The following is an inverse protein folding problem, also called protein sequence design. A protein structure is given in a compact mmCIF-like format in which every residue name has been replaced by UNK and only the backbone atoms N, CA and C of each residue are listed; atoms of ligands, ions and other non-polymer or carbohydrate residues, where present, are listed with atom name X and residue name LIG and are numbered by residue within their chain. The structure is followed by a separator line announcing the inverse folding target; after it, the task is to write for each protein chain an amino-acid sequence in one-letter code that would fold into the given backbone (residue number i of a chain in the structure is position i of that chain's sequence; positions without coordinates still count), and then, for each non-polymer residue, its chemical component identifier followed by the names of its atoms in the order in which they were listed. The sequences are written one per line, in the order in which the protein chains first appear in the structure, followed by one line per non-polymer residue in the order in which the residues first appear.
data_IF_708058293350
#
_entry.id   IF_708058293350
#
_cell.length_a   1.000
_cell.length_b   1.000
_cell.length_c   1.000
_cell.angle_alpha   90.00
_cell.angle_beta   90.00
_cell.angle_gamma   90.00
#
_symmetry.space_group_name_H-M   'P 1'
#
loop_
_entity.id
_entity.type
_entity.pdbx_description
1 polymer ?
#
# COMPACT_ATOMS: atom_id res chain seq x y z
N UNK A 1 25.35 -78.84 -40.86
CA UNK A 1 26.56 -77.67 -41.66
C UNK A 1 25.26 -76.74 -41.91
N UNK A 2 26.05 -75.72 -41.69
CA UNK A 2 25.17 -73.94 -41.91
C UNK A 2 23.90 -73.71 -41.64
N UNK A 3 23.77 -73.31 -40.64
CA UNK A 3 22.20 -72.58 -40.19
C UNK A 3 22.37 -70.89 -40.71
N UNK A 4 21.32 -70.69 -40.65
CA UNK A 4 20.99 -69.08 -41.25
C UNK A 4 20.64 -68.14 -40.21
N UNK A 5 21.28 -66.90 -40.37
CA UNK A 5 21.08 -65.46 -40.03
C UNK A 5 19.69 -65.18 -39.07
N UNK A 6 20.48 -64.57 -38.03
CA UNK A 6 19.38 -64.26 -37.04
C UNK A 6 18.61 -62.79 -37.24
N UNK A 7 17.06 -62.28 -36.75
CA UNK A 7 16.89 -61.47 -37.12
C UNK A 7 16.22 -61.08 -35.33
N UNK A 8 16.10 -60.27 -34.65
CA UNK A 8 15.47 -59.63 -33.67
C UNK A 8 16.51 -59.16 -32.81
N UNK A 9 16.82 -57.99 -32.15
CA UNK A 9 15.41 -56.80 -31.52
C UNK A 9 15.92 -55.85 -30.53
N UNK A 10 15.83 -54.67 -30.86
CA UNK A 10 16.28 -53.67 -30.40
C UNK A 10 15.60 -52.61 -29.54
N UNK A 11 16.17 -52.64 -28.44
CA UNK A 11 14.98 -51.92 -27.16
C UNK A 11 14.52 -50.67 -27.14
N UNK A 12 13.40 -50.41 -27.07
CA UNK A 12 12.43 -49.09 -26.55
C UNK A 12 13.27 -48.37 -25.37
N UNK A 13 13.76 -46.90 -25.84
CA UNK A 13 13.53 -46.82 -24.53
C UNK A 13 12.97 -45.52 -24.66
N UNK A 14 12.10 -45.35 -23.62
CA UNK A 14 11.33 -43.84 -23.67
C UNK A 14 11.94 -42.73 -23.13
N UNK A 15 12.18 -41.49 -24.37
CA UNK A 15 12.55 -40.34 -24.08
C UNK A 15 11.30 -39.41 -22.98
N UNK A 16 11.27 -39.56 -21.67
CA UNK A 16 10.76 -38.28 -21.44
C UNK A 16 10.87 -37.23 -21.34
N UNK A 17 9.95 -36.49 -22.37
CA UNK A 17 10.09 -34.90 -22.37
C UNK A 17 10.24 -34.46 -20.97
N UNK A 18 11.09 -33.26 -20.73
CA UNK A 18 11.17 -32.73 -19.72
C UNK A 18 10.28 -31.55 -19.55
N UNK A 19 9.45 -31.12 -20.02
CA UNK A 19 8.51 -30.21 -19.98
C UNK A 19 6.87 -30.31 -19.60
N UNK A 20 6.46 -31.23 -18.89
CA UNK A 20 4.89 -31.67 -18.40
C UNK A 20 4.69 -30.58 -17.43
N UNK A 21 5.18 -30.09 -16.32
CA UNK A 21 5.13 -29.36 -15.17
C UNK A 21 5.30 -27.70 -14.87
N UNK A 22 4.77 -26.85 -16.67
CA UNK A 22 4.45 -25.63 -16.28
C UNK A 22 3.09 -25.40 -16.82
N UNK A 23 2.17 -26.28 -15.36
CA UNK A 23 0.67 -25.83 -15.56
C UNK A 23 0.67 -24.10 -15.79
N UNK A 24 0.00 -23.57 -17.34
CA UNK A 24 -0.01 -22.09 -17.22
C UNK A 24 -1.20 -21.81 -16.40
N UNK A 25 -0.93 -21.42 -15.00
CA UNK A 25 -1.80 -20.58 -14.45
C UNK A 25 -2.55 -19.46 -15.83
N UNK A 26 -4.21 -19.94 -15.39
CA UNK A 26 -4.72 -18.68 -15.89
C UNK A 26 -4.66 -17.21 -15.60
N UNK A 27 -4.03 -16.64 -16.46
CA UNK A 27 -3.56 -15.07 -16.59
C UNK A 27 -4.93 -14.03 -15.24
N UNK A 28 -6.33 -14.46 -15.53
CA UNK A 28 -7.22 -14.37 -14.54
C UNK A 28 -6.81 -14.63 -12.86
N UNK A 29 -6.34 -15.65 -12.55
CA UNK A 29 -5.76 -15.96 -11.10
C UNK A 29 -4.26 -15.54 -10.82
N UNK A 30 -3.67 -15.39 -11.70
CA UNK A 30 -2.58 -14.38 -11.36
C UNK A 30 -2.57 -12.87 -11.11
N UNK A 31 -3.54 -12.33 -11.64
CA UNK A 31 -3.93 -10.86 -11.23
C UNK A 31 -4.18 -11.17 -10.17
N UNK A 32 -5.86 -12.11 -9.86
CA UNK A 32 -6.38 -12.08 -8.07
C UNK A 32 -5.81 -12.11 -7.12
N UNK A 33 -4.41 -13.18 -7.53
CA UNK A 33 -3.18 -13.28 -6.24
C UNK A 33 -2.57 -11.92 -6.08
N UNK A 34 -2.31 -10.95 -7.03
CA UNK A 34 -1.89 -10.17 -7.03
C UNK A 34 -2.57 -8.45 -6.24
N UNK A 35 -3.63 -8.73 -6.60
CA UNK A 35 -4.88 -7.45 -5.71
C UNK A 35 -5.09 -8.20 -4.74
N UNK A 36 -5.50 -9.60 -4.34
CA UNK A 36 -5.09 -10.05 -2.87
C UNK A 36 -3.86 -9.75 -2.10
N UNK A 37 -2.80 -9.68 -2.71
CA UNK A 37 -1.32 -9.45 -1.97
C UNK A 37 -1.63 -7.75 -1.48
N UNK A 38 -1.99 -7.08 -2.80
CA UNK A 38 -1.60 -5.80 -2.18
C UNK A 38 -2.82 -5.14 -0.93
N UNK A 39 -3.84 -5.50 -1.32
CA UNK A 39 -4.93 -5.49 0.28
C UNK A 39 -4.06 -6.13 1.12
N UNK A 40 -3.85 -7.48 1.29
CA UNK A 40 -2.98 -8.19 2.37
C UNK A 40 -1.62 -6.81 3.04
N UNK A 41 -1.25 -6.96 1.79
CA UNK A 41 0.12 -5.34 2.46
C UNK A 41 -0.72 -4.22 2.82
N UNK A 42 -1.47 -3.50 2.04
CA UNK A 42 -2.40 -2.20 2.78
C UNK A 42 -2.41 -3.04 4.23
N UNK A 43 -3.42 -3.61 4.30
CA UNK A 43 -3.67 -3.80 5.57
C UNK A 43 -2.72 -4.18 6.78
N UNK A 44 -2.18 -4.89 6.75
CA UNK A 44 -0.10 -5.05 7.02
C UNK A 44 0.41 -3.67 7.51
N UNK A 45 0.06 -2.74 6.75
CA UNK A 45 0.32 -1.75 6.80
C UNK A 45 -0.21 -0.58 7.83
N UNK A 46 -1.25 -0.71 7.58
CA UNK A 46 -2.33 0.00 8.85
C UNK A 46 -2.30 -0.50 10.36
N UNK A 47 -1.81 -2.22 10.29
CA UNK A 47 -1.92 -2.60 11.49
C UNK A 47 -0.23 -2.20 12.16
N UNK A 48 0.65 -2.01 11.75
CA UNK A 48 1.96 -1.90 11.75
C UNK A 48 1.73 -0.59 12.36
N UNK A 49 1.44 0.58 11.40
CA UNK A 49 0.81 1.98 11.94
C UNK A 49 0.32 1.91 13.59
N UNK A 50 -1.31 1.33 13.33
CA UNK A 50 -1.36 1.10 14.79
C UNK A 50 -0.73 0.82 15.94
N UNK A 51 0.17 -0.30 15.96
CA UNK A 51 1.18 -1.21 16.68
C UNK A 51 2.27 0.10 16.61
N UNK A 52 2.74 0.36 16.11
CA UNK A 52 3.56 1.36 16.71
C UNK A 52 3.44 2.75 16.87
N UNK A 53 2.06 3.16 16.77
CA UNK A 53 1.81 4.36 17.88
C UNK A 53 1.06 3.95 19.05
N UNK A 54 1.29 3.08 19.53
CA UNK A 54 0.77 2.22 20.58
C UNK A 54 1.52 2.62 21.54
N UNK A 55 2.87 1.97 21.19
CA UNK A 55 4.08 2.56 21.87
C UNK A 55 4.24 4.08 21.93
N UNK A 56 3.55 4.43 22.69
CA UNK A 56 4.19 6.53 23.47
C UNK A 56 5.53 6.18 24.02
N UNK A 57 6.57 7.24 23.87
CA UNK A 57 7.30 8.01 24.83
C UNK A 57 6.77 8.43 25.59
N UNK A 58 7.34 7.87 26.86
CA UNK A 58 6.96 8.53 28.64
C UNK A 58 7.90 8.99 28.81
N UNK A 59 7.85 10.62 28.92
CA UNK A 59 8.87 11.74 29.31
C UNK A 59 8.59 11.81 30.74
N UNK A 60 9.51 12.14 31.90
CA UNK A 60 9.19 12.36 33.08
C UNK A 60 8.99 13.94 32.87
N UNK A 61 7.73 14.72 32.77
CA UNK A 61 7.75 16.44 33.09
C UNK A 61 8.07 17.07 34.02
N UNK A 62 8.36 16.55 35.21
CA UNK A 62 8.99 17.28 36.24
C UNK A 62 10.61 17.52 36.51
N UNK A 63 11.29 16.49 35.47
CA UNK A 63 12.64 16.88 35.54
C UNK A 63 13.02 17.60 34.46
N UNK A 64 12.40 17.53 33.31
CA UNK A 64 12.77 18.28 32.09
C UNK A 64 12.04 20.11 31.67
N UNK A 65 11.01 20.05 33.15
CA UNK A 65 10.59 21.73 32.52
C UNK A 65 10.61 22.20 33.83
N UNK A 66 11.19 21.52 35.21
CA UNK A 66 11.63 22.45 35.94
C UNK A 66 12.18 23.63 36.32
N UNK A 67 12.05 24.58 36.48
CA UNK A 67 12.91 26.30 36.65
C UNK A 67 12.98 27.02 35.30
N UNK A 68 12.57 26.90 34.34
CA UNK A 68 11.64 27.61 33.43
C UNK A 68 10.28 28.43 33.55
N UNK A 69 10.21 29.70 33.42
CA UNK A 69 8.94 30.94 34.11
C UNK A 69 7.95 30.63 33.14
N UNK A 70 8.12 30.04 31.26
CA UNK A 70 6.62 29.80 30.15
C UNK A 70 7.09 28.75 29.67
N UNK A 71 6.79 27.80 29.32
CA UNK A 71 6.70 26.33 28.85
C UNK A 71 5.66 25.74 28.97
N UNK A 72 4.43 26.41 28.63
CA UNK A 72 3.51 25.46 28.55
C UNK A 72 3.09 24.77 27.03
N UNK A 73 3.05 26.73 26.54
CA UNK A 73 3.44 26.02 24.84
C UNK A 73 4.14 24.79 24.06
N UNK A 74 5.09 24.89 24.92
CA UNK A 74 5.88 23.35 24.59
C UNK A 74 5.38 22.35 25.39
N UNK A 75 4.81 22.59 26.35
CA UNK A 75 4.19 21.05 26.85
C UNK A 75 3.01 20.75 25.85
N UNK A 76 2.44 21.53 25.89
CA UNK A 76 0.79 20.94 25.04
C UNK A 76 1.53 21.05 23.55
N UNK A 77 2.83 20.98 23.12
CA UNK A 77 3.27 20.74 21.96
C UNK A 77 3.55 19.40 22.14
N UNK A 78 4.24 18.88 23.30
CA UNK A 78 4.79 18.20 23.52
C UNK A 78 3.58 16.67 23.90
N UNK A 79 2.34 17.38 24.32
CA UNK A 79 1.11 16.21 24.41
C UNK A 79 0.32 16.16 23.71
N UNK A 80 0.21 17.41 22.61
CA UNK A 80 -0.37 17.02 21.31
C UNK A 80 0.53 15.85 20.18
N UNK A 81 2.07 15.72 20.25
CA UNK A 81 2.53 14.92 19.66
C UNK A 81 1.97 13.42 19.13
N UNK A 82 1.97 12.93 17.82
CA UNK A 82 1.83 11.61 18.27
C UNK A 82 0.21 11.16 18.37
N UNK A 83 -0.69 12.55 19.00
CA UNK A 83 -1.96 12.03 19.43
C UNK A 83 -2.90 11.78 18.10
N UNK A 84 -3.86 10.82 17.88
CA UNK A 84 -4.76 10.56 17.21
C UNK A 84 -6.05 11.55 17.48
N UNK A 85 -6.31 11.96 18.23
CA UNK A 85 -7.84 12.49 18.60
C UNK A 85 -8.35 13.93 18.35
N UNK A 86 -9.55 14.09 17.76
CA UNK A 86 -9.63 15.30 16.98
C UNK A 86 -9.47 16.19 17.62
N UNK A 87 -9.69 17.62 17.23
CA UNK A 87 -9.25 18.78 18.10
C UNK A 87 -10.07 18.92 19.37
N UNK A 88 -11.35 18.79 19.22
CA UNK A 88 -11.86 19.15 20.20
C UNK A 88 -11.50 17.72 21.57
N UNK A 89 -11.92 17.15 21.59
CA UNK A 89 -11.28 15.71 22.21
C UNK A 89 -9.74 15.69 23.00
N UNK A 90 -8.88 16.10 21.65
CA UNK A 90 -7.37 17.19 22.27
C UNK A 90 -7.44 18.09 23.55
N UNK A 91 -7.65 19.23 23.01
CA UNK A 91 -8.10 20.20 23.99
C UNK A 91 -8.74 19.72 25.50
N UNK A 92 -9.63 18.94 25.28
CA UNK A 92 -10.21 18.34 26.42
C UNK A 92 -8.88 17.60 27.18
N UNK A 93 -8.60 16.35 26.48
CA UNK A 93 -7.29 16.26 27.37
C UNK A 93 -6.16 16.58 27.90
N UNK A 94 -5.38 17.70 26.50
CA UNK A 94 -4.33 18.25 27.31
C UNK A 94 -4.70 19.48 28.19
N UNK A 95 -6.11 20.12 28.29
CA UNK A 95 -6.58 20.46 29.38
C UNK A 95 -6.27 20.37 30.87
N UNK A 96 -7.02 19.20 30.91
CA UNK A 96 -7.65 18.10 31.88
C UNK A 96 -6.41 17.98 32.57
N UNK A 97 -5.18 17.21 31.82
CA UNK A 97 -3.90 16.96 31.93
C UNK A 97 -3.13 17.92 32.69
N UNK A 98 -3.25 19.12 32.06
CA UNK A 98 -2.41 20.48 32.36
C UNK A 98 -2.74 20.41 33.59
N UNK A 99 -3.94 20.66 34.24
CA UNK A 99 -4.95 21.37 35.31
C UNK A 99 -4.31 19.92 36.24
N UNK A 100 -4.20 19.15 36.04
CA UNK A 100 -3.74 17.80 36.69
C UNK A 100 -2.97 18.04 37.37
N UNK A 101 -1.76 18.33 36.82
CA UNK A 101 -0.07 18.87 36.95
C UNK A 101 0.26 20.14 38.09
N UNK A 102 -0.27 20.64 37.59
CA UNK A 102 -0.65 21.99 38.39
C UNK A 102 -1.08 21.99 39.77
N UNK A 103 -2.35 21.28 39.55
CA UNK A 103 -2.81 21.00 41.08
C UNK A 103 -1.84 20.41 41.98
N UNK A 104 -1.12 19.28 41.47
CA UNK A 104 0.23 18.45 41.76
C UNK A 104 1.16 19.07 42.45
N UNK A 105 1.41 19.71 41.73
CA UNK A 105 2.59 20.66 41.85
C UNK A 105 3.62 20.14 41.30
N UNK A 106 3.50 19.39 39.78
CA UNK A 106 4.48 19.01 38.95
C UNK A 106 4.90 19.88 37.98
N UNK A 107 4.22 21.12 37.52
CA UNK A 107 4.36 21.70 36.78
C UNK A 107 3.90 23.13 37.54
N UNK A 108 4.52 24.69 37.26
CA UNK A 108 4.42 25.65 38.03
C UNK A 108 4.31 26.66 36.60
N UNK A 109 2.87 27.59 36.53
CA UNK A 109 2.51 27.86 35.34
C UNK A 109 2.37 29.22 35.94
N UNK A 110 2.99 30.02 35.16
CA UNK A 110 2.69 31.71 35.80
C UNK A 110 1.77 32.71 35.06
N UNK A 111 0.89 31.90 34.01
CA UNK A 111 -0.30 32.12 33.31
C UNK A 111 -1.26 31.84 33.86
N UNK A 112 -2.35 31.67 33.98
CA UNK A 112 -3.75 31.45 34.29
C UNK A 112 -3.98 30.60 33.08
N UNK A 113 -3.76 29.29 32.81
CA UNK A 113 -4.23 28.04 31.72
C UNK A 113 -6.19 28.45 31.28
N UNK A 114 -6.60 28.45 30.59
CA UNK A 114 -7.82 28.23 30.07
C UNK A 114 -8.07 27.13 28.90
N UNK A 115 -9.28 26.94 28.88
CA UNK A 115 -9.84 26.09 27.73
C UNK A 115 -9.40 26.83 26.53
N UNK A 116 -9.88 27.74 26.06
CA UNK A 116 -9.32 28.81 25.08
C UNK A 116 -7.91 28.75 24.84
N UNK A 117 -7.50 29.05 25.52
CA UNK A 117 -5.66 29.17 25.79
C UNK A 117 -5.33 28.08 25.14
N UNK A 118 -5.42 26.79 25.47
CA UNK A 118 -5.07 25.37 25.28
C UNK A 118 -5.54 24.88 23.99
N UNK A 119 -6.98 25.53 23.65
CA UNK A 119 -7.05 25.32 22.03
C UNK A 119 -6.36 26.42 20.80
N UNK A 120 -5.69 27.74 21.41
CA UNK A 120 -5.50 28.39 20.52
C UNK A 120 -3.99 27.88 20.27
N UNK A 121 -3.07 27.09 21.46
CA UNK A 121 -1.76 26.92 21.67
C UNK A 121 -1.59 25.32 20.55
N UNK A 122 -2.96 25.04 20.98
CA UNK A 122 -3.04 23.25 19.94
C UNK A 122 -2.51 23.60 18.70
N UNK A 123 -3.66 24.69 18.19
CA UNK A 123 -3.79 25.41 16.49
C UNK A 123 -2.65 25.89 15.81
N UNK A 124 -1.53 26.50 16.94
CA UNK A 124 -0.23 27.33 16.78
C UNK A 124 0.31 26.43 16.48
N UNK A 125 1.26 25.17 17.74
CA UNK A 125 1.65 24.46 17.85
C UNK A 125 1.51 23.35 16.91
N UNK A 126 0.59 22.61 16.93
CA UNK A 126 0.52 21.41 16.08
C UNK A 126 -0.50 21.61 14.54
N UNK A 127 0.14 20.54 13.84
CA UNK A 127 -0.55 20.10 12.69
C UNK A 127 -1.15 18.54 12.56
N UNK A 128 -2.49 19.00 12.34
CA UNK A 128 -3.00 17.14 11.99
C UNK A 128 -2.95 16.81 10.58
N UNK A 129 -2.15 15.71 10.22
CA UNK A 129 -1.89 15.33 9.16
C UNK A 129 -3.07 13.53 9.03
N UNK A 130 -2.98 13.03 7.58
CA UNK A 130 -3.11 12.14 7.03
C UNK A 130 -1.89 11.10 7.16
N UNK A 131 -1.92 10.39 7.42
CA UNK A 131 -0.94 9.33 7.18
C UNK A 131 -1.43 8.21 6.45
N UNK A 132 -2.97 8.01 6.30
CA UNK A 132 -3.54 6.26 5.80
C UNK A 132 -4.05 7.38 4.50
N UNK A 133 -5.74 7.03 4.18
CA UNK A 133 -6.26 7.51 3.17
C UNK A 133 -7.33 8.32 3.55
N UNK A 134 -6.96 9.80 3.10
CA UNK A 134 -7.48 10.54 3.39
C UNK A 134 -9.20 10.80 2.39
N UNK A 135 -10.34 11.29 3.46
CA UNK A 135 -11.71 11.13 2.85
C UNK A 135 -11.84 12.51 1.92
N UNK A 136 -12.33 12.05 0.70
CA UNK A 136 -11.96 13.64 0.32
C UNK A 136 -13.74 14.48 0.98
N UNK A 137 -13.41 16.26 1.15
CA UNK A 137 -14.03 16.82 2.27
C UNK A 137 -13.97 16.31 3.72
N UNK A 138 -12.80 15.66 4.23
CA UNK A 138 -13.28 15.51 5.71
C UNK A 138 -12.65 16.68 6.07
N UNK A 139 -13.33 17.19 7.99
CA UNK A 139 -12.50 17.89 8.26
C UNK A 139 -11.28 17.58 9.21
N UNK A 140 -10.78 18.21 8.58
CA UNK A 140 -9.18 17.81 8.92
C UNK A 140 -9.05 17.86 10.74
N UNK A 141 -9.70 18.72 11.21
CA UNK A 141 -9.26 18.87 12.60
C UNK A 141 -10.52 17.91 13.71
N UNK A 142 -11.43 17.49 12.56
CA UNK A 142 -12.71 16.41 13.80
C UNK A 142 -13.00 15.11 13.11
N UNK A 143 -12.60 14.65 11.69
CA UNK A 143 -12.55 13.47 11.31
C UNK A 143 -11.72 12.18 12.42
N UNK A 144 -12.36 10.85 12.47
CA UNK A 144 -11.78 9.73 13.09
C UNK A 144 -12.40 8.93 11.96
N UNK A 145 -12.38 8.94 11.01
CA UNK A 145 -12.04 8.03 9.85
C UNK A 145 -10.97 7.05 10.38
N UNK A 146 -11.09 5.82 10.61
CA UNK A 146 -9.90 4.76 10.98
C UNK A 146 -8.92 4.79 9.50
N UNK A 147 -9.28 4.54 8.23
CA UNK A 147 -8.45 4.72 7.12
C UNK A 147 -7.64 5.89 7.12
N UNK A 148 -7.80 7.09 7.20
CA UNK A 148 -7.66 8.23 7.60
C UNK A 148 -5.93 8.39 8.25
N UNK A 149 -5.72 7.55 9.62
CA UNK A 149 -4.85 7.44 10.36
C UNK A 149 -3.94 9.11 10.64
N UNK A 150 -5.58 9.43 11.01
CA UNK A 150 -4.75 10.79 11.64
C UNK A 150 -4.17 10.82 12.93
N UNK A 151 -2.83 12.02 12.55
CA UNK A 151 -2.05 12.05 13.64
C UNK A 151 -1.53 13.57 13.90
N UNK A 152 -1.64 13.87 15.20
CA UNK A 152 -0.71 15.40 15.79
C UNK A 152 0.63 15.54 15.63
N UNK A 153 1.19 16.52 15.06
CA UNK A 153 2.55 16.60 15.02
C UNK A 153 3.03 18.10 15.30
N UNK A 154 3.75 18.21 16.07
CA UNK A 154 4.59 19.68 16.75
C UNK A 154 5.12 20.13 15.74
N UNK A 155 4.60 21.72 15.15
CA UNK A 155 5.19 22.32 14.04
C UNK A 155 6.59 22.95 14.17
N UNK A 156 6.87 23.16 15.92
CA UNK A 156 7.54 24.07 16.23
C UNK A 156 8.56 22.90 16.96
N UNK A 157 9.77 23.11 16.72
CA UNK A 157 10.95 22.35 17.39
C UNK A 157 11.82 22.67 18.73
N UNK A 158 11.04 23.93 18.70
CA UNK A 158 12.10 24.25 19.80
C UNK A 158 11.76 23.59 21.51
N UNK A 159 10.35 22.66 21.70
CA UNK A 159 9.62 21.53 21.99
C UNK A 159 10.79 20.77 22.31
N UNK A 160 11.43 20.44 21.00
CA UNK A 160 12.47 19.24 21.07
C UNK A 160 14.01 19.51 21.31
N UNK A 161 14.50 20.62 21.16
CA UNK A 161 15.81 20.93 22.05
C UNK A 161 15.45 21.07 23.37
N UNK A 162 14.52 21.31 24.07
CA UNK A 162 14.78 21.13 25.66
C UNK A 162 14.65 19.43 25.80
N UNK A 163 14.27 18.63 25.22
CA UNK A 163 14.23 17.13 25.28
C UNK A 163 15.27 16.45 25.34
N UNK A 164 15.97 15.45 25.89
CA UNK A 164 17.05 14.75 26.33
C UNK A 164 17.10 14.42 24.65
N UNK A 165 18.06 14.07 24.37
CA UNK A 165 18.67 14.20 22.94
C UNK A 165 17.99 12.41 22.82
N UNK A 166 18.32 11.82 23.77
CA UNK A 166 17.64 10.07 22.96
C UNK A 166 15.86 10.46 22.74
N UNK A 167 15.27 11.61 23.58
CA UNK A 167 13.71 11.34 23.21
C UNK A 167 14.00 12.13 22.02
N UNK A 168 14.91 12.81 22.12
CA UNK A 168 14.58 13.75 20.17
C UNK A 168 14.80 12.76 18.99
N UNK A 169 16.12 11.99 19.46
CA UNK A 169 16.05 10.89 18.56
C UNK A 169 14.82 10.06 18.17
N UNK A 170 14.18 9.73 19.19
CA UNK A 170 13.14 9.12 19.29
C UNK A 170 12.23 9.32 18.62
N UNK A 171 11.44 10.58 18.52
CA UNK A 171 10.65 11.38 18.42
C UNK A 171 11.03 11.91 16.50
N UNK A 172 12.00 11.86 16.53
CA UNK A 172 12.54 12.17 14.86
C UNK A 172 12.40 10.78 14.25
N UNK A 173 12.71 9.92 14.88
CA UNK A 173 12.97 8.54 14.07
C UNK A 173 11.35 8.43 14.01
N UNK A 174 10.50 8.58 14.59
CA UNK A 174 9.03 8.15 14.73
C UNK A 174 8.23 8.83 13.76
N UNK A 175 8.84 10.25 13.99
CA UNK A 175 8.14 11.17 12.49
C UNK A 175 8.46 10.61 11.16
N UNK A 176 10.09 10.18 10.91
CA UNK A 176 10.31 9.62 9.81
C UNK A 176 9.54 7.80 9.36
N UNK A 177 9.67 6.90 10.67
CA UNK A 177 8.92 6.30 9.95
C UNK A 177 7.34 6.30 9.66
N UNK A 178 6.94 7.33 10.64
CA UNK A 178 5.23 7.31 9.80
C UNK A 178 5.62 8.01 8.08
N UNK A 179 5.96 9.05 7.76
CA UNK A 179 6.32 9.70 6.53
C UNK A 179 6.05 8.50 5.95
N UNK A 180 7.37 7.35 6.01
CA UNK A 180 7.43 5.96 5.10
C UNK A 180 6.33 5.49 4.85
N UNK A 181 5.73 4.97 5.83
CA UNK A 181 4.59 4.25 5.88
C UNK A 181 3.49 4.94 5.06
N UNK A 182 3.09 6.33 5.42
CA UNK A 182 2.44 7.23 4.11
C UNK A 182 2.80 6.96 2.73
N UNK A 183 4.12 7.21 2.58
CA UNK A 183 4.03 6.90 0.95
C UNK A 183 4.00 5.56 0.44
N UNK A 184 4.48 4.55 1.70
CA UNK A 184 3.92 3.50 1.09
C UNK A 184 2.46 2.74 0.50
N UNK A 185 1.64 3.49 1.94
CA UNK A 185 0.30 3.39 2.01
C UNK A 185 -0.61 3.95 0.33
N UNK A 186 0.21 5.16 0.34
CA UNK A 186 -0.02 6.23 -0.73
C UNK A 186 0.50 4.92 -2.27
N UNK A 187 1.76 4.67 -2.13
CA UNK A 187 1.89 3.69 -3.93
C UNK A 187 1.09 2.65 -3.44
N UNK A 188 0.57 1.49 -2.67
CA UNK A 188 0.14 0.53 -2.76
C UNK A 188 -1.44 0.73 -3.21
N UNK A 189 -1.98 1.95 -2.86
CA UNK A 189 -3.49 2.14 -3.03
C UNK A 189 -3.57 2.58 -4.39
N UNK A 190 -2.77 3.29 -4.88
CA UNK A 190 -2.74 3.98 -6.36
C UNK A 190 -2.53 2.50 -7.14
N UNK A 191 -1.48 1.81 -6.78
CA UNK A 191 -1.54 0.71 -7.86
C UNK A 191 -2.71 -0.08 -7.79
N UNK A 192 -3.35 -0.15 -6.66
CA UNK A 192 -4.52 -1.01 -6.87
C UNK A 192 -5.73 -0.03 -7.15
N UNK A 193 -5.86 0.93 -7.22
CA UNK A 193 -6.50 1.80 -8.19
C UNK A 193 -6.58 1.47 -9.68
N UNK A 194 -5.23 1.38 -9.89
CA UNK A 194 -5.04 1.24 -10.88
C UNK A 194 -5.34 0.38 -11.69
N UNK A 195 -4.82 -1.07 -10.76
CA UNK A 195 -5.33 -2.35 -11.33
C UNK A 195 -6.85 -2.25 -11.82
N UNK A 196 -7.67 -1.90 -10.67
CA UNK A 196 -9.33 -1.46 -10.87
C UNK A 196 -9.33 -0.93 -12.03
N UNK A 197 -8.68 0.42 -12.70
CA UNK A 197 -9.41 0.70 -13.48
C UNK A 197 -8.74 -0.26 -15.10
N UNK A 198 -8.05 -0.78 -15.02
CA UNK A 198 -7.38 -1.77 -16.32
C UNK A 198 -8.64 -2.64 -16.19
N UNK A 199 -8.90 -3.18 -15.37
CA UNK A 199 -9.88 -4.30 -15.29
C UNK A 199 -11.45 -3.53 -15.64
N UNK A 200 -11.81 -2.52 -15.17
CA UNK A 200 -13.21 -2.03 -15.49
C UNK A 200 -12.78 -1.58 -16.96
N UNK A 201 -11.98 -1.10 -17.43
CA UNK A 201 -11.26 -0.78 -18.97
C UNK A 201 -11.47 -2.11 -20.13
N UNK A 202 -11.36 -3.06 -19.71
CA UNK A 202 -11.06 -4.68 -20.11
C UNK A 202 -12.84 -5.20 -19.98
N UNK A 203 -13.17 -4.75 -19.07
CA UNK A 203 -14.61 -4.80 -18.80
C UNK A 203 -15.64 -4.14 -20.07
N UNK A 204 -15.36 -2.57 -20.43
CA UNK A 204 -15.95 -1.21 -21.03
C UNK A 204 -15.32 -2.56 -22.39
N UNK A 205 -14.12 -2.56 -22.73
CA UNK A 205 -13.96 -2.93 -24.02
C UNK A 205 -14.42 -4.45 -24.46
N UNK A 206 -14.79 -5.80 -23.39
CA UNK A 206 -15.46 -6.47 -23.81
C UNK A 206 -16.80 -6.65 -23.32
N UNK A 207 -17.38 -5.68 -23.46
CA UNK A 207 -18.50 -5.01 -23.60
C UNK A 207 -18.73 -4.39 -24.99
N UNK A 208 -17.73 -4.22 -25.66
CA UNK A 208 -17.94 -4.12 -27.47
C UNK A 208 -17.20 -4.80 -28.32
N UNK A 209 -18.35 -5.64 -28.14
CA UNK A 209 -18.43 -7.19 -29.26
C UNK A 209 -17.16 -8.23 -29.09
N UNK A 210 -17.40 -9.21 -27.78
CA UNK A 210 -17.11 -10.55 -27.80
C UNK A 210 -17.79 -11.21 -28.77
N UNK A 211 -17.91 -11.21 -30.04
CA UNK A 211 -18.96 -12.47 -30.83
C UNK A 211 -17.68 -12.21 -32.07
N UNK A 212 -16.17 -12.50 -31.75
CA UNK A 212 -15.37 -12.94 -32.64
C UNK A 212 -14.07 -13.21 -31.77
N UNK A 213 -14.06 -14.49 -31.70
CA UNK A 213 -12.13 -14.89 -31.20
C UNK A 213 -12.45 -15.88 -30.08
N UNK A 214 -13.65 -16.38 -29.69
CA UNK A 214 -14.00 -17.73 -29.17
C UNK A 214 -14.23 -18.52 -29.89
N UNK A 215 -14.01 -20.10 -29.98
CA UNK A 215 -14.30 -20.68 -31.24
C UNK A 215 -13.35 -20.92 -32.61
N UNK A 216 -12.28 -20.70 -32.37
CA UNK A 216 -11.59 -21.76 -33.95
C UNK A 216 -9.55 -22.14 -32.77
N UNK A 217 -9.70 -23.20 -31.94
CA UNK A 217 -8.84 -23.61 -32.21
C UNK A 217 -8.93 -24.52 -33.53
N UNK A 218 -8.21 -23.90 -34.30
CA UNK A 218 -7.63 -24.61 -35.76
C UNK A 218 -6.99 -26.32 -35.24
N UNK A 219 -7.30 -26.83 -34.94
CA UNK A 219 -7.21 -28.29 -35.04
C UNK A 219 -5.82 -28.43 -35.98
N UNK A 220 -4.51 -28.43 -35.61
CA UNK A 220 -3.13 -28.92 -36.60
C UNK A 220 -3.31 -29.36 -38.10
N UNK A 221 -4.54 -30.48 -37.47
CA UNK A 221 -5.19 -30.99 -38.75
C UNK A 221 -5.82 -30.33 -39.83
N UNK A 222 -6.43 -29.38 -39.69
CA UNK A 222 -6.97 -28.19 -40.53
C UNK A 222 -6.01 -26.96 -40.94
N UNK A 223 -4.82 -27.09 -39.89
CA UNK A 223 -3.42 -26.08 -40.97
C UNK A 223 -2.98 -27.05 -42.00
N UNK A 224 -2.63 -28.36 -41.82
CA UNK A 224 -2.23 -29.49 -42.88
C UNK A 224 -2.74 -29.14 -43.72
N UNK A 225 -4.07 -29.65 -44.17
CA UNK A 225 -4.65 -29.58 -45.26
C UNK A 225 -4.70 -27.82 -45.64
N UNK A 226 -5.14 -26.82 -45.37
CA UNK A 226 -4.84 -25.70 -46.04
C UNK A 226 -3.10 -25.22 -46.48
N UNK A 227 -1.99 -25.90 -45.77
CA UNK A 227 -1.28 -26.34 -46.54
C UNK A 227 -1.41 -26.71 -47.58
N UNK A 228 -1.80 -28.46 -47.81
CA UNK A 228 -1.79 -29.04 -48.87
C UNK A 228 -2.96 -28.44 -50.38
N UNK A 229 -4.12 -28.21 -49.68
CA UNK A 229 -4.90 -27.59 -50.63
C UNK A 229 -4.35 -26.33 -51.49
N UNK A 230 -3.41 -25.14 -50.77
CA UNK A 230 -2.70 -24.30 -51.55
C UNK A 230 -2.20 -24.39 -52.13
N UNK A 231 -0.76 -26.03 -52.07
CA UNK A 231 0.00 -26.45 -52.87
C UNK A 231 -0.85 -26.92 -54.11
N UNK A 232 -1.80 -27.46 -54.04
CA UNK A 232 -2.81 -28.15 -55.46
C UNK A 232 -2.61 -27.16 -56.46
N UNK A 233 -3.67 -25.88 -55.86
CA UNK A 233 -4.24 -24.71 -56.73
C UNK A 233 -2.83 -23.82 -57.44
N UNK A 234 -1.58 -23.89 -56.52
CA UNK A 234 -0.96 -22.88 -57.22
C UNK A 234 -0.18 -24.03 -58.32
N UNK A 235 -0.47 -24.91 -58.45
CA UNK A 235 0.30 -25.97 -59.34
C UNK A 235 -0.67 -26.32 -60.86
N UNK A 236 -1.76 -26.09 -60.43
CA UNK A 236 -3.02 -25.67 -61.40
C UNK A 236 -2.89 -24.84 -62.02
N UNK A 237 -3.07 -23.35 -61.66
CA UNK A 237 -3.05 -21.95 -62.28
C UNK A 237 -1.15 -21.90 -62.58
N UNK A 238 -0.15 -22.66 -62.14
CA UNK A 238 0.69 -22.22 -63.63
C UNK A 238 0.68 -22.99 -64.21
N UNK A 239 0.21 -24.50 -64.03
CA UNK A 239 -0.02 -25.49 -65.40
C UNK A 239 -0.90 -24.50 -66.55
N UNK A 240 -1.99 -24.01 -66.09
CA UNK A 240 -2.62 -22.91 -66.94
C UNK A 240 -2.53 -22.11 -67.81
N UNK A 241 -1.63 -21.13 -67.33
CA UNK A 241 -0.40 -19.90 -67.86
C UNK A 241 0.44 -20.42 -68.57
N UNK A 242 0.82 -21.97 -68.92
CA UNK A 242 1.72 -22.56 -69.76
C UNK A 242 1.22 -23.14 -71.03
N UNK A 243 -0.18 -22.73 -71.02
CA UNK A 243 -1.09 -23.81 -71.85
C UNK A 243 -1.67 -22.40 -72.99
N UNK A 244 -1.70 -21.70 -72.70
CA UNK A 244 -1.67 -20.09 -73.14
C UNK A 244 -0.50 -18.90 -74.00
N UNK A 245 0.30 -20.14 -73.92
CA UNK A 245 1.18 -19.02 -74.73
C UNK A 245 1.94 -20.27 -75.56
#
# INVERSE_FOLDING_TARGET
MAEPIGTKSSPQSSFQDPNSDRATIPKNAEEKKEVESLEKELADLFGYYKEFMAEKVEVDLSSQWSGSRDYVEDLVAFMLNESNLPLSKLVDEIYDRLNREVHNGTIVVTKRVTYASVRAMVVNEGMRTSFGLPKAGADVWEDTTESCLWCWEAIFSEMLYRLPESVQTHISNRRMCRSRIKDRIAAVSEMMEAKKRLKNAWIKLGTVDMHYWEDDVISDEKYEKLQMEGSTNSREFENELKEEA
#
